data_IF_331681431354
#
_entry.id   IF_331681431354
#
_cell.length_a   1.000
_cell.length_b   1.000
_cell.length_c   1.000
_cell.angle_alpha   90.00
_cell.angle_beta   90.00
_cell.angle_gamma   90.00
#
_symmetry.space_group_name_H-M   'P 1'
#
loop_
_entity.id
_entity.type
_entity.pdbx_description
1 polymer ?
#
# COMPACT_ATOMS: atom_id res chain seq x y z
N UNK A 1 -2.93 -9.22 -1.13
CA UNK A 1 -2.30 -8.91 -0.21
C UNK A 1 -3.66 -8.42 0.67
N UNK A 2 -3.23 -7.80 2.08
CA UNK A 2 -3.87 -6.99 2.77
C UNK A 2 -3.19 -5.77 3.46
N UNK A 3 -3.74 -4.46 3.36
CA UNK A 3 -2.99 -3.62 3.89
C UNK A 3 -3.68 -2.89 5.18
N UNK A 4 -3.78 -2.79 6.58
CA UNK A 4 -4.41 -2.32 7.55
C UNK A 4 -3.77 -1.54 8.53
N UNK A 5 -4.60 -0.07 8.70
CA UNK A 5 -4.12 1.20 8.96
C UNK A 5 -4.48 1.20 10.67
N UNK A 6 -3.41 1.17 11.65
CA UNK A 6 -3.81 0.99 12.90
C UNK A 6 -2.95 2.04 13.87
N UNK A 7 -2.40 3.24 13.00
CA UNK A 7 -2.34 4.72 13.63
C UNK A 7 -2.30 5.67 12.96
N UNK A 8 -2.38 6.82 13.35
CA UNK A 8 -2.80 8.13 12.74
C UNK A 8 -1.77 9.28 13.86
N UNK A 9 -0.56 9.84 13.51
CA UNK A 9 -0.63 10.65 14.43
C UNK A 9 -0.20 12.13 13.73
N UNK A 10 -0.89 13.60 14.46
CA UNK A 10 -0.47 14.47 14.20
C UNK A 10 0.93 15.24 14.56
N UNK A 11 1.43 15.76 13.47
CA UNK A 11 2.86 16.47 13.65
C UNK A 11 2.59 17.60 14.07
N UNK A 12 3.06 18.14 15.10
CA UNK A 12 2.97 19.15 15.92
C UNK A 12 4.01 20.46 14.92
N UNK A 13 3.98 20.85 13.71
CA UNK A 13 4.40 22.43 13.33
C UNK A 13 4.22 22.39 12.11
N UNK A 14 2.79 23.12 12.34
CA UNK A 14 3.09 24.45 10.82
C UNK A 14 2.23 24.12 9.38
N UNK A 15 2.11 22.80 9.21
CA UNK A 15 1.68 22.25 7.87
C UNK A 15 1.13 20.91 8.10
N UNK A 16 -0.21 21.70 6.96
CA UNK A 16 -1.24 20.28 6.76
C UNK A 16 -0.90 19.10 6.33
N UNK A 17 0.30 19.23 5.57
CA UNK A 17 1.09 17.97 5.21
C UNK A 17 1.37 17.05 6.34
N UNK A 18 1.89 17.12 7.22
CA UNK A 18 2.87 16.58 8.52
C UNK A 18 1.46 15.19 8.87
N UNK A 19 0.45 15.12 8.63
CA UNK A 19 -0.63 13.78 8.85
C UNK A 19 0.52 12.34 8.39
N UNK A 20 0.99 11.36 9.53
CA UNK A 20 1.75 10.64 9.18
C UNK A 20 0.29 9.35 9.47
N UNK A 21 0.19 8.57 8.85
CA UNK A 21 -0.37 7.41 8.96
C UNK A 21 0.55 5.83 9.05
N UNK A 22 0.06 4.95 10.06
CA UNK A 22 1.10 3.80 10.24
C UNK A 22 0.29 2.75 10.03
N UNK A 23 1.02 1.76 8.97
CA UNK A 23 -0.09 0.39 8.42
C UNK A 23 0.80 -0.53 8.40
N UNK A 24 0.36 -1.75 8.27
CA UNK A 24 0.60 -3.19 8.64
C UNK A 24 0.15 -3.80 7.46
N UNK A 25 1.03 -4.28 6.44
CA UNK A 25 1.27 -5.19 5.43
C UNK A 25 1.17 -6.78 5.44
N UNK A 26 0.32 -7.17 4.82
CA UNK A 26 0.27 -8.78 4.67
C UNK A 26 0.47 -8.90 3.39
N UNK A 27 1.36 -9.27 2.95
CA UNK A 27 1.38 -10.35 1.23
C UNK A 27 0.60 -11.32 1.22
N UNK A 28 -0.07 -11.58 2.36
CA UNK A 28 -0.98 -13.13 2.24
C UNK A 28 0.00 -14.23 2.26
N UNK A 29 1.29 -14.38 2.75
CA UNK A 29 2.02 -15.31 2.89
C UNK A 29 2.24 -15.53 4.50
N UNK A 30 2.87 -16.65 4.91
CA UNK A 30 3.08 -16.90 6.47
C UNK A 30 4.35 -16.11 6.76
N UNK A 31 4.82 -15.03 6.37
CA UNK A 31 5.79 -14.38 6.20
C UNK A 31 4.96 -13.28 7.77
N UNK A 32 5.67 -12.82 8.71
CA UNK A 32 5.28 -11.78 9.53
C UNK A 32 4.73 -10.39 8.20
N UNK A 33 4.06 -9.76 9.06
CA UNK A 33 3.43 -8.42 8.68
C UNK A 33 4.50 -7.66 8.82
N UNK A 34 4.96 -6.58 7.64
CA UNK A 34 6.02 -5.14 7.72
C UNK A 34 4.82 -4.42 8.19
N UNK A 35 5.82 -3.56 8.96
CA UNK A 35 4.85 -2.71 9.79
C UNK A 35 5.89 -1.32 9.32
N UNK A 36 4.87 -0.22 8.40
CA UNK A 36 5.33 0.98 7.48
C UNK A 36 4.53 1.83 8.03
N UNK A 37 4.72 3.42 7.65
CA UNK A 37 4.78 4.73 7.72
C UNK A 37 4.04 5.51 6.27
N UNK A 38 3.12 5.91 6.07
CA UNK A 38 3.59 7.28 4.75
C UNK A 38 2.59 8.49 5.67
N UNK A 39 3.57 9.19 4.82
CA UNK A 39 2.92 10.89 4.86
C UNK A 39 1.98 11.09 4.05
N UNK A 40 0.72 12.36 4.54
CA UNK A 40 -0.28 12.41 3.80
C UNK A 40 0.32 13.04 2.62
N UNK A 41 1.11 13.70 2.10
CA UNK A 41 1.76 14.44 1.29
C UNK A 41 2.08 13.53 0.07
N UNK A 42 2.92 12.50 1.03
CA UNK A 42 3.65 10.92 0.04
C UNK A 42 2.14 10.01 -0.35
N UNK A 43 1.06 9.44 0.66
CA UNK A 43 -0.12 9.04 -0.24
C UNK A 43 -0.47 10.08 -1.63
N UNK A 44 -0.66 11.12 -1.46
CA UNK A 44 -1.25 12.21 -2.33
C UNK A 44 0.15 11.90 -3.59
N UNK A 45 1.07 12.00 -3.60
CA UNK A 45 1.65 11.79 -4.70
C UNK A 45 1.72 10.58 -5.22
N UNK A 46 1.36 9.14 -4.86
CA UNK A 46 1.74 8.10 -5.31
C UNK A 46 0.48 7.75 -5.73
N UNK A 47 -0.99 8.16 -5.27
CA UNK A 47 -2.44 7.64 -5.96
C UNK A 47 -2.29 8.81 -7.18
N UNK A 48 -1.77 10.02 -7.56
CA UNK A 48 -1.95 11.27 -8.70
C UNK A 48 -1.13 10.27 -9.42
N UNK A 49 -0.30 9.16 -9.43
CA UNK A 49 0.82 8.73 -10.35
C UNK A 49 0.49 7.02 -10.84
N UNK A 50 -1.05 6.64 -10.36
CA UNK A 50 -0.69 5.13 -9.70
C UNK A 50 -2.81 5.16 -10.26
N UNK A 51 -2.69 4.51 -11.11
CA UNK A 51 -4.31 4.39 -12.05
C UNK A 51 -5.12 2.83 -11.17
N UNK A 52 -4.14 1.74 -11.56
CA UNK A 52 -4.58 1.17 -10.76
C UNK A 52 -4.08 0.30 -9.27
N UNK A 53 -4.93 -0.27 -8.69
CA UNK A 53 -4.67 -0.18 -6.86
C UNK A 53 -4.62 -1.28 -6.56
N UNK A 54 -3.62 -2.39 -6.13
CA UNK A 54 -3.62 -2.81 -4.88
C UNK A 54 -4.09 -2.59 -3.49
N UNK A 55 -4.29 -3.04 -2.58
CA UNK A 55 -4.60 -2.74 -1.16
C UNK A 55 -4.23 -1.87 -0.45
N UNK A 56 -2.96 -1.58 -1.07
CA UNK A 56 -1.97 -0.45 -0.40
C UNK A 56 -2.49 0.67 -1.26
N UNK A 57 -2.39 1.02 -2.43
CA UNK A 57 -3.02 1.86 -3.36
C UNK A 57 -4.64 2.00 -2.44
N UNK A 58 -5.62 1.21 -2.14
CA UNK A 58 -6.79 1.72 -1.75
C UNK A 58 -6.97 2.37 -0.62
N UNK A 59 -5.63 1.94 0.13
CA UNK A 59 -5.51 2.56 1.01
C UNK A 59 -5.15 3.96 1.40
N UNK A 60 -4.43 4.38 0.52
CA UNK A 60 -3.89 5.96 0.51
C UNK A 60 -4.91 6.73 -0.44
N UNK A 61 -5.67 5.93 -1.16
CA UNK A 61 -7.09 5.99 -1.99
C UNK A 61 -7.80 6.99 -0.42
N UNK A 62 -8.16 5.86 0.17
CA UNK A 62 -9.10 6.11 1.32
C UNK A 62 -8.49 7.64 2.24
N UNK A 63 -6.95 7.36 2.06
CA UNK A 63 -6.16 8.12 3.06
C UNK A 63 -6.12 9.60 2.37
N UNK A 64 -5.82 9.94 1.40
CA UNK A 64 -6.31 10.87 0.61
C UNK A 64 -7.73 11.71 0.71
N UNK A 65 -8.66 10.93 0.33
CA UNK A 65 -10.11 11.20 0.26
C UNK A 65 -10.94 11.87 1.67
N UNK A 66 -10.44 11.60 2.61
CA UNK A 66 -10.87 11.43 3.96
C UNK A 66 -10.64 13.02 3.96
N UNK A 67 -11.08 13.53 5.05
CA UNK A 67 -10.70 14.53 5.55
C UNK A 67 -10.44 15.20 6.96
N UNK A 68 -9.16 15.75 7.45
CA UNK A 68 -8.58 16.03 8.71
C UNK A 68 -9.59 15.66 10.06
N UNK A 69 -10.74 15.96 9.95
CA UNK A 69 -11.32 15.61 11.15
C UNK A 69 -11.81 13.75 11.31
N UNK A 70 -11.35 13.38 9.92
CA UNK A 70 -11.98 11.76 9.71
C UNK A 70 -10.33 10.79 9.72
N UNK A 71 -9.56 11.40 9.41
CA UNK A 71 -8.38 10.26 9.70
C UNK A 71 -8.12 9.54 10.95
N UNK A 72 -8.61 9.72 11.93
CA UNK A 72 -8.46 8.85 12.84
C UNK A 72 -9.82 7.33 13.09
N UNK A 73 -10.84 7.84 12.62
CA UNK A 73 -12.01 6.84 11.70
C UNK A 73 -11.32 6.01 10.65
N UNK A 74 -9.76 6.08 10.19
CA UNK A 74 -9.21 5.19 9.10
C UNK A 74 -8.64 4.17 9.92
N UNK A 75 -8.23 4.22 11.14
CA UNK A 75 -7.55 3.49 12.53
C UNK A 75 -8.46 2.28 12.48
N UNK A 76 -8.16 0.64 12.04
CA UNK A 76 -8.93 0.12 11.89
C UNK A 76 -9.20 -0.74 10.51
N UNK A 77 -9.34 0.55 9.58
CA UNK A 77 -9.76 0.18 8.16
C UNK A 77 -8.49 -1.56 7.16
N UNK A 78 -9.12 -2.09 6.67
CA UNK A 78 -8.04 -3.07 6.14
C UNK A 78 -8.78 -3.03 4.84
N UNK A 79 -7.80 -2.91 3.83
CA UNK A 79 -8.50 -3.13 2.61
C UNK A 79 -7.02 -4.21 1.99
N UNK A 80 -8.01 -5.33 1.12
CA UNK A 80 -7.55 -6.30 0.66
C UNK A 80 -7.41 -6.42 -1.08
N UNK A 81 -6.37 -7.04 -1.51
CA UNK A 81 -6.46 -7.10 -2.76
C UNK A 81 -7.89 -8.12 -3.21
N UNK A 82 -8.80 -7.30 -4.36
CA UNK A 82 -9.61 -8.50 -5.30
C UNK A 82 -8.65 -8.86 -5.86
N UNK A 83 -7.75 -10.19 -5.34
CA UNK A 83 -6.98 -11.29 -6.02
C UNK A 83 -7.49 -11.99 -7.07
N UNK A 84 -8.24 -11.30 -8.35
CA UNK A 84 -8.34 -11.97 -9.89
C UNK A 84 -7.49 -13.26 -9.78
N UNK A 85 -7.46 -14.61 -9.34
CA UNK A 85 -6.64 -15.71 -9.20
C UNK A 85 -6.08 -15.93 -10.93
N UNK A 86 -6.83 -14.76 -11.78
CA UNK A 86 -7.26 -15.33 -13.23
C UNK A 86 -6.62 -13.98 -13.89
N UNK A 87 -6.58 -12.76 -13.22
CA UNK A 87 -5.56 -11.57 -14.42
C UNK A 87 -4.28 -11.95 -15.04
N UNK A 88 -4.25 -11.22 -16.75
CA UNK A 88 -2.91 -11.68 -17.29
C UNK A 88 -1.75 -11.55 -16.35
N UNK A 89 -0.96 -12.41 -15.87
CA UNK A 89 0.35 -12.10 -15.29
C UNK A 89 0.99 -11.75 -15.70
N UNK A 90 1.52 -10.11 -16.22
CA UNK A 90 2.34 -10.20 -17.40
C UNK A 90 3.79 -9.92 -17.07
N UNK A 91 3.75 -11.15 -15.76
CA UNK A 91 4.74 -12.12 -15.94
C UNK A 91 5.07 -12.73 -16.84
N UNK A 92 5.17 -12.15 -17.65
CA UNK A 92 5.97 -13.25 -18.84
C UNK A 92 7.90 -13.58 -18.20
N UNK A 93 7.48 -14.82 -17.72
CA UNK A 93 8.67 -15.75 -17.26
C UNK A 93 9.65 -15.99 -18.93
N UNK A 94 9.87 -15.37 -19.24
CA UNK A 94 11.12 -15.03 -20.60
C UNK A 94 11.91 -15.18 -19.99
N UNK A 95 12.62 -15.98 -18.88
CA UNK A 95 14.10 -16.19 -18.48
C UNK A 95 13.90 -17.17 -19.49
N UNK A 96 15.27 -17.38 -20.68
CA UNK A 96 15.42 -18.34 -21.43
C UNK A 96 16.10 -19.30 -20.44
N UNK A 97 15.63 -20.69 -20.23
CA UNK A 97 16.33 -21.33 -19.18
C UNK A 97 18.01 -21.43 -19.97
N UNK A 98 18.89 -21.08 -18.98
CA UNK A 98 20.33 -21.10 -19.19
C UNK A 98 20.65 -22.50 -19.00
N UNK A 99 20.93 -23.30 -20.06
CA UNK A 99 21.15 -23.90 -20.34
C UNK A 99 23.05 -23.83 -20.16
N UNK A 100 23.26 -24.45 -19.15
CA UNK A 100 24.72 -24.54 -18.88
C UNK A 100 25.13 -25.48 -19.61
N UNK A 101 26.04 -25.09 -21.04
CA UNK A 101 26.66 -25.75 -21.92
C UNK A 101 28.10 -26.12 -20.81
N UNK A 102 28.46 -27.00 -21.54
CA UNK A 102 29.88 -27.51 -21.43
C UNK A 102 30.11 -28.49 -20.13
N UNK A 103 30.20 -30.15 -20.18
CA UNK A 103 31.52 -30.79 -21.11
C UNK A 103 31.24 -32.27 -21.11
#
# INVERSE_FOLDING_TARGET
MKATIWGHTDLAEGHEEVHRFAFELHDGSAAPPVRESVSLRTARVVVAHLQDGNALIQMFRAIVNSESPNYDKLIGQSFEDDFIQNGPSDRVDDSPAWQNAER
#
